data_IF_392241028034
#
_entry.id   IF_392241028034
#
_cell.length_a   1.000
_cell.length_b   1.000
_cell.length_c   1.000
_cell.angle_alpha   90.00
_cell.angle_beta   90.00
_cell.angle_gamma   90.00
#
_symmetry.space_group_name_H-M   'P 1'
#
loop_
_entity.id
_entity.type
_entity.pdbx_description
1 polymer ?
#
# COMPACT_ATOMS: atom_id res chain seq x y z
N UNK A 1 19.82 2.86 -16.48
CA UNK A 1 18.94 3.14 -15.34
C UNK A 1 17.43 3.17 -15.51
N UNK A 2 16.43 2.48 -14.88
CA UNK A 2 14.94 2.18 -15.38
C UNK A 2 14.41 3.40 -14.68
N UNK A 3 13.58 4.19 -15.16
CA UNK A 3 12.87 5.37 -14.53
C UNK A 3 11.84 4.88 -14.05
N UNK A 4 11.68 4.64 -12.64
CA UNK A 4 10.15 3.91 -12.35
C UNK A 4 8.88 4.64 -12.19
N UNK A 5 9.53 5.99 -12.07
CA UNK A 5 8.01 7.07 -11.77
C UNK A 5 8.72 8.41 -12.22
N UNK A 6 8.27 8.81 -13.25
CA UNK A 6 8.33 10.06 -13.79
C UNK A 6 7.14 10.98 -13.92
N UNK A 7 6.85 12.11 -13.99
CA UNK A 7 5.84 13.21 -14.07
C UNK A 7 6.64 14.60 -14.58
N UNK A 8 5.83 14.55 -16.29
CA UNK A 8 6.18 16.16 -16.70
C UNK A 8 4.91 16.84 -16.45
N UNK A 9 5.47 18.33 -16.66
CA UNK A 9 4.57 19.30 -15.87
C UNK A 9 4.14 19.55 -17.50
N UNK A 10 2.48 19.58 -16.92
CA UNK A 10 1.68 19.90 -17.89
C UNK A 10 1.16 21.82 -18.32
N UNK A 11 0.78 22.17 -19.30
CA UNK A 11 0.48 23.29 -19.93
C UNK A 11 0.18 24.16 -18.45
N UNK A 12 -0.22 24.94 -18.24
CA UNK A 12 -0.92 25.84 -17.50
C UNK A 12 -1.05 24.55 -15.56
N UNK A 13 0.01 23.77 -15.38
CA UNK A 13 -0.10 22.99 -14.39
C UNK A 13 0.63 23.87 -13.43
N UNK A 14 0.51 24.14 -12.13
CA UNK A 14 0.97 24.70 -10.70
C UNK A 14 2.14 23.72 -10.18
N UNK A 15 2.53 24.05 -9.86
CA UNK A 15 4.30 22.97 -9.25
C UNK A 15 3.75 22.25 -8.05
N UNK A 16 2.84 23.22 -7.15
CA UNK A 16 2.31 22.32 -6.29
C UNK A 16 1.13 21.02 -6.89
N UNK A 17 0.67 20.95 -8.01
CA UNK A 17 0.13 20.24 -8.50
C UNK A 17 0.68 18.88 -9.01
N UNK A 18 1.98 19.19 -9.92
CA UNK A 18 3.04 18.49 -10.31
C UNK A 18 3.80 17.50 -9.01
N UNK A 19 3.80 18.36 -7.78
CA UNK A 19 4.34 17.79 -6.56
C UNK A 19 3.27 16.64 -6.23
N UNK A 20 2.10 16.46 -6.11
CA UNK A 20 0.93 16.00 -5.87
C UNK A 20 0.52 14.96 -6.67
N UNK A 21 0.87 14.75 -8.17
CA UNK A 21 1.05 13.90 -9.10
C UNK A 21 2.00 12.67 -8.85
N UNK A 22 3.21 13.31 -8.64
CA UNK A 22 4.38 12.65 -8.15
C UNK A 22 4.07 12.17 -7.12
N UNK A 23 3.79 12.41 -5.68
CA UNK A 23 3.87 11.81 -4.50
C UNK A 23 2.33 10.99 -4.75
N UNK A 24 1.56 11.04 -5.47
CA UNK A 24 0.57 9.96 -6.10
C UNK A 24 0.93 8.85 -6.80
N UNK A 25 2.04 9.25 -7.45
CA UNK A 25 2.70 8.18 -8.40
C UNK A 25 3.25 7.34 -7.79
N UNK A 26 4.17 8.11 -6.80
CA UNK A 26 5.21 7.18 -6.19
C UNK A 26 4.36 6.57 -4.80
N UNK A 27 3.61 6.47 -4.51
CA UNK A 27 2.17 5.88 -3.65
C UNK A 27 2.25 4.76 -4.15
N UNK A 28 1.60 5.06 -5.34
CA UNK A 28 0.53 3.89 -5.87
C UNK A 28 1.73 2.88 -6.66
N UNK A 29 2.82 3.06 -7.26
CA UNK A 29 3.77 1.97 -7.52
C UNK A 29 4.52 1.44 -6.15
N UNK A 30 4.18 1.86 -5.39
CA UNK A 30 4.71 1.09 -4.11
C UNK A 30 6.28 0.53 -4.02
N UNK A 31 6.89 1.79 -4.14
CA UNK A 31 8.29 1.11 -4.31
C UNK A 31 9.09 1.60 -2.93
N UNK A 32 8.49 2.33 -1.93
CA UNK A 32 8.85 2.70 -0.62
C UNK A 32 8.58 1.59 0.27
N UNK A 33 7.51 0.91 0.16
CA UNK A 33 6.99 -0.09 0.76
C UNK A 33 8.30 -1.40 0.24
N UNK A 34 7.94 -1.45 -0.85
CA UNK A 34 9.13 -2.63 -1.01
C UNK A 34 10.49 -2.73 -0.81
N UNK A 35 10.95 -1.82 -0.64
CA UNK A 35 12.44 -1.54 -0.47
C UNK A 35 12.65 -1.57 1.01
N UNK A 36 11.68 -0.59 2.11
CA UNK A 36 11.51 -1.15 3.15
C UNK A 36 11.36 -3.05 3.52
N UNK A 37 10.33 -3.69 2.83
CA UNK A 37 10.10 -5.45 3.10
C UNK A 37 11.92 -5.33 2.46
N UNK A 38 12.59 -5.09 1.61
CA UNK A 38 13.52 -5.73 0.97
C UNK A 38 14.44 -5.62 1.88
N UNK A 39 15.02 -4.35 2.62
CA UNK A 39 15.86 -4.15 3.30
C UNK A 39 16.69 -5.01 4.22
N UNK A 40 16.07 -6.00 4.80
CA UNK A 40 16.36 -6.93 5.53
C UNK A 40 16.60 -8.51 5.23
N UNK A 41 17.02 -9.15 5.68
CA UNK A 41 16.37 -10.83 5.07
C UNK A 41 15.34 -11.25 6.28
N UNK A 42 14.29 -11.48 5.80
CA UNK A 42 13.29 -12.38 7.01
C UNK A 42 13.16 -13.73 6.38
N UNK A 43 13.04 -14.48 8.10
CA UNK A 43 12.97 -16.20 7.36
C UNK A 43 11.95 -16.56 6.82
N UNK A 44 11.75 -17.49 6.10
CA UNK A 44 9.97 -17.91 5.16
C UNK A 44 9.55 -18.33 6.39
N UNK A 45 8.28 -18.06 6.28
CA UNK A 45 7.23 -18.26 6.97
C UNK A 45 6.66 -19.77 6.89
N UNK A 46 6.58 -20.70 7.75
CA UNK A 46 5.79 -22.12 7.51
C UNK A 46 4.56 -21.81 7.43
N UNK A 47 3.89 -22.76 6.76
CA UNK A 47 2.61 -23.01 6.57
C UNK A 47 1.26 -22.74 7.70
N UNK A 48 1.75 -23.41 8.77
CA UNK A 48 0.86 -22.82 9.68
C UNK A 48 0.23 -21.45 10.21
N UNK A 49 1.52 -20.38 10.28
CA UNK A 49 2.05 -19.13 10.26
C UNK A 49 1.06 -18.18 9.67
N UNK A 50 1.55 -18.86 8.42
CA UNK A 50 1.14 -18.43 7.33
C UNK A 50 -0.70 -18.61 6.71
N UNK A 51 -1.13 -19.66 7.06
CA UNK A 51 -3.05 -19.93 7.94
C UNK A 51 -3.31 -19.23 9.07
N UNK A 52 -3.02 -19.08 10.13
CA UNK A 52 -3.03 -18.51 11.43
C UNK A 52 -3.32 -16.52 10.37
N UNK A 53 -1.92 -16.01 10.27
CA UNK A 53 -2.39 -14.97 9.67
C UNK A 53 -3.25 -14.71 8.58
N UNK A 54 -3.79 -14.95 8.04
CA UNK A 54 -5.01 -15.32 7.19
C UNK A 54 -6.36 -15.66 7.67
N UNK A 55 -6.25 -16.89 8.62
CA UNK A 55 -7.50 -16.51 9.52
C UNK A 55 -7.98 -14.83 10.40
N UNK A 56 -6.76 -14.13 10.98
CA UNK A 56 -6.48 -12.83 11.73
C UNK A 56 -7.42 -12.19 10.43
N UNK A 57 -6.87 -12.05 9.43
CA UNK A 57 -7.48 -10.98 8.83
C UNK A 57 -8.82 -11.10 8.10
N UNK A 58 -9.07 -12.69 8.24
CA UNK A 58 -10.38 -12.74 8.24
C UNK A 58 -11.87 -12.14 8.92
N UNK A 59 -11.25 -12.72 10.47
CA UNK A 59 -11.67 -12.02 11.48
C UNK A 59 -12.01 -10.57 11.66
N UNK A 60 -11.10 -9.97 10.96
CA UNK A 60 -11.35 -8.35 11.51
C UNK A 60 -12.07 -7.72 9.78
N UNK A 61 -12.19 -8.31 8.77
CA UNK A 61 -13.16 -8.68 7.65
C UNK A 61 -14.65 -8.33 8.14
N UNK A 62 -14.51 -9.65 8.46
CA UNK A 62 -16.40 -9.77 9.30
C UNK A 62 -16.71 -8.68 10.27
N UNK A 63 -15.75 -8.87 11.23
CA UNK A 63 -15.98 -7.73 12.42
C UNK A 63 -15.96 -5.85 11.58
N UNK A 64 -15.39 -5.84 11.05
CA UNK A 64 -15.84 -4.49 10.07
C UNK A 64 -17.10 -4.43 9.71
N UNK A 65 -17.50 -5.53 8.85
CA UNK A 65 -18.75 -5.75 7.91
C UNK A 65 -19.53 -5.52 8.50
N UNK A 66 -19.83 -6.39 10.03
CA UNK A 66 -20.77 -6.28 11.31
C UNK A 66 -21.16 -5.05 11.52
N UNK A 67 -19.65 -4.18 12.16
CA UNK A 67 -19.81 -2.74 12.66
C UNK A 67 -20.68 -1.72 11.23
N UNK A 68 -20.12 -1.82 10.21
CA UNK A 68 -20.55 -1.44 9.02
C UNK A 68 -22.17 -1.30 9.13
N UNK A 69 -22.71 -2.47 8.97
CA UNK A 69 -24.30 -2.57 9.12
C UNK A 69 -25.04 -2.23 10.42
N UNK A 70 -24.52 -2.36 11.23
CA UNK A 70 -24.66 -1.81 12.50
C UNK A 70 -24.61 -0.49 12.95
N UNK A 71 -23.87 0.13 11.67
CA UNK A 71 -23.86 1.58 11.45
C UNK A 71 -22.70 2.51 12.61
N UNK A 72 -22.01 1.52 13.30
CA UNK A 72 -21.03 2.04 13.80
C UNK A 72 -19.74 2.56 13.40
N UNK A 73 -19.60 2.25 11.83
CA UNK A 73 -18.70 2.93 11.15
C UNK A 73 -19.25 3.13 10.06
#
# INVERSE_FOLDING_TARGET
MATNVQVEKNPNESSANVIRRFTKRMQNAGIVRRMRDNRYHGRIKSRNVRKDARLKKLAKKESYERQYKLGKV
#
